data_IF_140013536276
#
_entry.id   IF_140013536276
#
_cell.length_a   1.000
_cell.length_b   1.000
_cell.length_c   1.000
_cell.angle_alpha   90.00
_cell.angle_beta   90.00
_cell.angle_gamma   90.00
#
_symmetry.space_group_name_H-M   'P 1'
#
loop_
_entity.id
_entity.type
_entity.pdbx_description
1 polymer ?
#
# COMPACT_ATOMS: atom_id res chain seq x y z
N UNK A 1 68.05 -2.94 18.07
CA UNK A 1 66.76 -3.00 17.32
C UNK A 1 65.59 -3.40 17.34
N UNK A 2 64.55 -2.57 17.70
CA UNK A 2 63.24 -2.73 17.96
C UNK A 2 62.26 -2.21 17.61
N UNK A 3 61.92 -2.48 15.85
CA UNK A 3 60.47 -1.35 15.48
C UNK A 3 59.98 -2.75 15.21
N UNK A 4 58.80 -3.82 15.60
CA UNK A 4 58.45 -4.85 14.97
C UNK A 4 57.18 -5.54 15.43
N UNK A 5 56.30 -4.79 15.92
CA UNK A 5 54.66 -5.53 16.53
C UNK A 5 53.67 -4.72 16.31
N UNK A 6 53.52 -3.23 15.57
CA UNK A 6 52.56 -2.29 16.24
C UNK A 6 51.74 -2.46 15.04
N UNK A 7 51.91 -3.04 14.32
CA UNK A 7 51.44 -2.79 12.90
C UNK A 7 49.94 -4.04 12.25
N UNK A 8 50.15 -4.83 13.34
CA UNK A 8 48.97 -5.91 13.26
C UNK A 8 47.73 -5.72 13.61
N UNK A 9 47.53 -4.87 14.83
CA UNK A 9 46.25 -4.51 14.95
C UNK A 9 45.71 -3.49 14.89
N UNK A 10 45.76 -2.55 14.38
CA UNK A 10 45.07 -1.52 13.45
C UNK A 10 44.32 -2.08 12.54
N UNK A 11 44.88 -3.06 11.83
CA UNK A 11 44.30 -3.82 10.73
C UNK A 11 43.23 -4.75 11.20
N UNK A 12 42.90 -5.42 12.11
CA UNK A 12 41.96 -6.25 12.46
C UNK A 12 40.78 -5.27 12.78
N UNK A 13 40.70 -4.53 13.89
CA UNK A 13 39.64 -3.06 13.72
C UNK A 13 39.21 -2.76 12.70
N UNK A 14 40.03 -1.98 12.07
CA UNK A 14 39.69 -1.07 10.25
C UNK A 14 38.74 -2.65 10.06
N UNK A 15 39.20 -3.76 9.52
CA UNK A 15 38.05 -4.90 9.10
C UNK A 15 36.54 -4.78 9.72
N UNK A 16 37.37 -5.02 11.19
CA UNK A 16 35.48 -5.05 11.46
C UNK A 16 35.03 -4.07 11.98
N UNK A 17 35.40 -2.62 12.06
CA UNK A 17 34.28 -1.76 11.27
C UNK A 17 33.56 -1.16 10.32
N UNK A 18 34.61 -2.31 8.92
CA UNK A 18 33.89 -1.91 7.67
C UNK A 18 33.11 -2.93 7.64
N UNK A 19 32.90 -3.93 8.53
CA UNK A 19 31.90 -5.22 8.67
C UNK A 19 30.47 -5.08 9.04
N UNK A 20 30.87 -4.12 10.72
CA UNK A 20 30.03 -3.78 11.39
C UNK A 20 29.03 -2.50 10.31
N UNK A 21 29.71 -1.56 9.97
CA UNK A 21 29.18 -0.30 9.05
C UNK A 21 28.59 -1.23 7.79
N UNK A 22 28.52 -1.93 7.19
CA UNK A 22 28.06 -2.89 5.84
C UNK A 22 26.77 -3.62 6.56
N UNK A 23 26.91 -4.49 7.57
CA UNK A 23 25.85 -4.77 8.25
C UNK A 23 24.79 -3.81 8.81
N UNK A 24 25.07 -2.81 9.31
CA UNK A 24 24.64 -1.26 9.66
C UNK A 24 23.94 -0.52 8.74
N UNK A 25 24.53 -0.81 7.88
CA UNK A 25 23.82 0.00 6.28
C UNK A 25 22.58 -1.06 5.36
N UNK A 26 23.17 -2.21 5.23
CA UNK A 26 22.31 -3.47 5.17
C UNK A 26 20.93 -3.55 5.64
N UNK A 27 20.64 -3.12 7.30
CA UNK A 27 20.02 -2.97 8.41
C UNK A 27 19.52 -1.87 8.61
N UNK A 28 19.75 -0.83 7.78
CA UNK A 28 19.24 0.71 8.16
C UNK A 28 17.94 0.57 7.96
N UNK A 29 17.07 0.53 8.72
CA UNK A 29 15.53 0.73 8.58
C UNK A 29 15.13 1.70 7.24
N UNK A 30 14.73 1.06 6.28
CA UNK A 30 14.38 1.80 4.53
C UNK A 30 13.70 2.80 5.10
N UNK A 31 13.88 3.84 5.05
CA UNK A 31 13.80 4.98 5.60
C UNK A 31 12.14 5.02 4.09
N UNK A 32 11.21 5.17 4.83
CA UNK A 32 10.25 4.30 4.00
C UNK A 32 9.51 3.64 3.03
N UNK A 33 8.29 3.84 2.51
CA UNK A 33 8.14 3.07 1.39
C UNK A 33 8.32 3.65 0.09
N UNK A 34 9.00 3.12 -0.78
CA UNK A 34 8.97 3.41 -2.26
C UNK A 34 7.52 3.77 -2.97
N UNK A 35 7.34 4.48 -4.27
CA UNK A 35 6.08 4.38 -5.24
C UNK A 35 6.22 2.88 -5.37
N UNK A 36 7.13 2.11 -5.81
CA UNK A 36 6.57 0.84 -6.46
C UNK A 36 6.00 -0.37 -5.22
N UNK A 37 6.93 0.02 -3.95
CA UNK A 37 6.37 -0.44 -2.82
C UNK A 37 4.76 -0.64 -2.33
N UNK A 38 4.43 0.69 -2.14
CA UNK A 38 3.33 1.11 -1.91
C UNK A 38 2.66 0.93 -2.95
N UNK A 39 2.40 0.94 -3.78
CA UNK A 39 1.43 0.36 -4.83
C UNK A 39 1.38 -1.16 -5.08
N UNK A 40 2.55 -1.73 -4.62
CA UNK A 40 3.02 -3.13 -4.10
C UNK A 40 1.48 -3.87 -2.89
N UNK A 41 2.03 -2.75 -1.74
CA UNK A 41 0.84 -3.07 -0.77
C UNK A 41 -0.36 -2.78 -1.19
N UNK A 42 -0.52 -1.75 -2.01
CA UNK A 42 -2.49 -1.34 -2.34
C UNK A 42 -2.75 -2.92 -3.23
N UNK A 43 -1.84 -3.19 -4.10
CA UNK A 43 -2.71 -4.26 -5.28
C UNK A 43 -2.67 -5.87 -4.04
N UNK A 44 -1.87 -6.12 -3.44
CA UNK A 44 -1.75 -7.44 -2.27
C UNK A 44 -3.25 -7.22 -1.68
N UNK A 45 -3.24 -5.60 -1.29
CA UNK A 45 -4.16 -5.14 -0.54
C UNK A 45 -5.83 -5.19 -1.00
N UNK A 46 -6.20 -4.98 -2.40
CA UNK A 46 -6.73 -5.27 -3.72
C UNK A 46 -7.56 -6.12 -3.74
N UNK A 47 -6.31 -6.77 -3.85
CA UNK A 47 -6.99 -8.80 -3.99
C UNK A 47 -6.96 -9.21 -3.22
N UNK A 48 -7.05 -9.06 -1.49
CA UNK A 48 -7.47 -9.43 -0.29
C UNK A 48 -8.49 -9.21 -0.51
N UNK A 49 -9.11 -7.75 -0.60
CA UNK A 49 -11.11 -7.11 -0.31
C UNK A 49 -11.32 -7.78 -1.33
N UNK A 50 -10.81 -8.09 -2.26
CA UNK A 50 -12.13 -8.55 -3.63
C UNK A 50 -12.25 -9.78 -3.31
N UNK A 51 -11.41 -10.81 -2.88
CA UNK A 51 -12.02 -12.11 -2.65
C UNK A 51 -12.54 -12.29 -1.15
N UNK A 52 -12.74 -11.02 -0.04
CA UNK A 52 -13.08 -11.20 1.35
C UNK A 52 -14.88 -10.87 0.94
N UNK A 53 -15.54 -11.62 1.68
CA UNK A 53 -17.56 -11.53 1.36
C UNK A 53 -17.92 -10.77 2.60
N UNK A 54 -17.34 -8.98 2.44
CA UNK A 54 -17.87 -8.04 3.27
C UNK A 54 -19.20 -8.25 3.97
N UNK A 55 -19.64 -9.52 4.64
CA UNK A 55 -20.81 -9.66 4.98
C UNK A 55 -21.94 -8.27 4.99
N UNK A 56 -21.42 -7.27 5.45
CA UNK A 56 -22.37 -5.77 5.38
C UNK A 56 -21.54 -5.26 4.59
N UNK A 57 -22.69 -4.64 3.93
CA UNK A 57 -21.92 -3.49 3.21
C UNK A 57 -22.16 -1.97 3.52
N UNK A 58 -21.54 -1.68 5.06
CA UNK A 58 -21.37 -0.52 5.36
C UNK A 58 -20.41 -0.17 5.33
N UNK A 59 -20.30 1.57 4.90
CA UNK A 59 -19.23 1.90 4.65
C UNK A 59 -18.19 1.68 5.72
N UNK A 60 -18.03 1.70 6.88
CA UNK A 60 -17.50 1.25 8.09
C UNK A 60 -16.77 -0.04 7.94
N UNK A 61 -17.41 -0.71 7.68
CA UNK A 61 -16.89 -2.29 7.05
C UNK A 61 -16.00 -2.65 6.58
N UNK A 62 -16.52 -1.86 4.98
CA UNK A 62 -15.97 -2.37 4.19
C UNK A 62 -14.28 -0.96 4.26
N UNK A 63 -14.29 -0.17 5.37
CA UNK A 63 -13.12 0.64 5.69
C UNK A 63 -11.95 -0.12 6.27
N UNK A 64 -13.10 -1.14 7.45
CA UNK A 64 -11.94 -1.81 8.36
C UNK A 64 -11.73 -3.15 7.66
N UNK A 65 -11.90 -3.65 6.76
CA UNK A 65 -11.84 -4.63 5.95
C UNK A 65 -10.52 -4.24 5.18
N UNK A 66 -10.54 -2.73 4.72
CA UNK A 66 -9.03 -2.36 4.00
C UNK A 66 -8.01 -1.89 4.63
N UNK A 67 -8.03 -1.11 5.59
CA UNK A 67 -7.56 -1.54 6.89
C UNK A 67 -6.54 -2.39 7.02
N UNK A 68 -7.51 -3.58 7.09
CA UNK A 68 -6.59 -4.66 7.72
C UNK A 68 -6.22 -5.47 6.55
N UNK A 69 -6.56 -5.33 5.42
CA UNK A 69 -5.78 -5.50 4.18
C UNK A 69 -4.84 -5.33 4.00
N UNK A 70 -4.39 -4.11 4.08
CA UNK A 70 -3.35 -3.44 4.15
C UNK A 70 -2.05 -3.58 5.31
N UNK A 71 -2.71 -3.89 6.30
CA UNK A 71 -1.71 -4.09 7.55
C UNK A 71 -1.37 -5.56 7.42
N UNK A 72 -2.11 -6.36 6.63
CA UNK A 72 -1.71 -7.56 6.30
C UNK A 72 -0.78 -7.86 5.03
N UNK A 73 -1.06 -7.05 4.03
CA UNK A 73 0.27 -6.62 2.42
C UNK A 73 1.08 -6.47 3.49
N UNK A 74 1.38 -5.40 3.88
CA UNK A 74 2.39 -4.90 4.72
C UNK A 74 2.89 -5.78 4.98
N UNK A 75 2.95 -6.28 6.22
CA UNK A 75 2.94 -7.35 7.18
C UNK A 75 3.82 -8.55 5.79
N UNK A 76 3.23 -8.87 5.05
CA UNK A 76 3.46 -10.22 4.49
C UNK A 76 4.81 -9.89 3.03
N UNK A 77 4.91 -8.53 3.05
CA UNK A 77 5.74 -8.19 1.69
C UNK A 77 7.07 -7.87 2.81
N UNK A 78 7.50 -7.81 4.09
CA UNK A 78 8.28 -7.32 4.97
C UNK A 78 8.36 -5.52 5.09
N UNK A 79 7.26 -4.94 4.29
CA UNK A 79 7.39 -3.54 4.29
C UNK A 79 6.64 -2.47 5.52
N UNK A 80 6.79 -1.58 5.55
CA UNK A 80 6.00 -0.54 6.44
C UNK A 80 4.77 -0.76 5.87
N UNK A 81 3.97 -0.59 7.42
CA UNK A 81 2.39 -0.33 7.03
C UNK A 81 2.36 1.50 6.49
N UNK A 82 1.98 1.84 5.50
CA UNK A 82 1.59 2.95 4.91
C UNK A 82 0.14 3.47 6.02
N UNK A 83 -0.35 4.39 5.84
CA UNK A 83 -1.17 5.55 6.77
C UNK A 83 -2.70 4.81 5.71
N UNK A 84 -3.59 5.43 6.12
CA UNK A 84 -4.95 4.57 5.39
C UNK A 84 -6.24 5.58 5.45
N UNK A 85 -6.15 6.42 4.66
CA UNK A 85 -7.34 7.29 4.95
C UNK A 85 -8.52 7.12 4.08
N UNK A 86 -9.29 7.19 4.91
CA UNK A 86 -11.00 7.14 3.79
C UNK A 86 -11.14 8.63 3.33
N UNK A 87 -11.27 8.43 1.71
CA UNK A 87 -11.48 9.83 1.29
C UNK A 87 -12.96 10.06 0.84
N UNK A 88 -13.55 9.01 0.77
CA UNK A 88 -15.47 9.36 -0.48
C UNK A 88 -15.68 8.10 -0.54
N UNK A 89 -17.22 7.93 -0.33
CA UNK A 89 -17.91 6.59 -0.49
C UNK A 89 -19.47 7.52 -1.20
N UNK A 90 -19.05 7.41 -2.69
CA UNK A 90 -20.58 7.77 -3.40
C UNK A 90 -21.58 6.97 -3.81
N UNK A 91 -22.75 6.63 -3.52
CA UNK A 91 -23.52 5.76 -3.98
C UNK A 91 -23.75 6.26 -5.43
N UNK A 92 -23.71 4.94 -6.34
CA UNK A 92 -23.95 5.34 -7.60
C UNK A 92 -25.52 5.06 -7.94
N UNK A 93 -25.94 5.64 -9.20
CA UNK A 93 -27.46 6.01 -9.65
C UNK A 93 -27.20 4.50 -9.73
N UNK A 94 -28.59 4.05 -10.34
CA UNK A 94 -29.20 2.55 -10.28
C UNK A 94 -28.80 2.16 -11.72
N UNK A 95 -28.61 3.53 -12.79
CA UNK A 95 -29.29 3.50 -14.16
C UNK A 95 -27.75 3.20 -14.76
N UNK A 96 -25.87 3.35 -14.01
CA UNK A 96 -25.16 3.63 -14.54
C UNK A 96 -25.42 2.42 -15.44
N UNK A 97 -24.68 2.05 -16.20
CA UNK A 97 -24.02 0.67 -17.07
C UNK A 97 -23.19 0.30 -16.39
N UNK A 98 -23.09 -0.83 -15.97
CA UNK A 98 -22.03 -1.51 -15.55
C UNK A 98 -22.34 -2.10 -14.08
N UNK A 99 -23.67 -1.55 -13.45
CA UNK A 99 -24.39 -2.33 -12.20
C UNK A 99 -23.21 -2.16 -10.79
N UNK A 100 -22.37 -1.13 -10.84
CA UNK A 100 -22.07 -0.90 -9.46
C UNK A 100 -23.02 0.02 -8.24
N UNK A 101 -22.99 -0.55 -7.05
CA UNK A 101 -24.12 0.19 -5.99
C UNK A 101 -23.16 1.55 -5.42
N UNK A 102 -21.65 1.16 -5.41
CA UNK A 102 -21.07 2.16 -4.45
C UNK A 102 -19.65 2.31 -4.84
N UNK A 103 -19.22 3.38 -5.21
CA UNK A 103 -17.26 3.63 -5.01
C UNK A 103 -16.99 4.02 -3.90
N UNK A 104 -15.76 3.23 -3.23
CA UNK A 104 -15.70 3.75 -1.90
C UNK A 104 -13.85 4.54 -2.45
N UNK A 105 -13.35 4.79 -2.18
CA UNK A 105 -11.92 5.35 -2.74
C UNK A 105 -10.95 5.59 -1.05
N UNK A 106 -10.01 5.05 -1.21
CA UNK A 106 -9.04 5.10 0.08
C UNK A 106 -7.67 5.71 -0.44
N UNK A 107 -7.16 6.37 0.35
CA UNK A 107 -5.76 6.95 -0.06
C UNK A 107 -4.44 5.99 1.28
N UNK A 108 -3.82 5.47 0.58
CA UNK A 108 -2.50 5.17 1.11
C UNK A 108 -1.35 6.26 0.91
N UNK A 109 -1.00 6.60 2.15
CA UNK A 109 0.11 7.25 2.05
C UNK A 109 1.21 6.47 3.02
N UNK A 110 2.60 6.90 2.71
CA UNK A 110 3.81 6.43 3.31
C UNK A 110 4.06 8.17 3.97
N UNK A 111 4.03 8.01 5.36
CA UNK A 111 4.50 9.40 6.33
C UNK A 111 5.84 9.90 6.11
N UNK A 112 6.98 9.04 5.86
CA UNK A 112 7.86 9.21 5.81
C UNK A 112 8.32 9.84 4.30
N UNK A 113 7.90 9.63 3.10
CA UNK A 113 8.33 9.86 2.10
C UNK A 113 7.06 11.07 1.70
N UNK A 114 6.05 11.13 1.98
CA UNK A 114 4.72 11.55 1.73
C UNK A 114 4.30 11.32 0.54
N UNK A 115 4.56 9.85 -0.39
CA UNK A 115 3.74 9.50 -1.36
C UNK A 115 2.54 8.70 -1.16
N UNK A 116 1.66 9.15 -2.31
CA UNK A 116 0.67 8.71 -1.94
C UNK A 116 -0.17 8.02 -3.43
N UNK A 117 -0.69 6.90 -3.05
CA UNK A 117 -2.08 6.15 -3.87
C UNK A 117 -3.41 6.09 -3.27
N UNK A 118 -4.10 6.16 -4.55
CA UNK A 118 -5.67 5.75 -4.03
C UNK A 118 -5.96 4.61 -4.54
N UNK A 119 -6.44 3.64 -3.29
CA UNK A 119 -7.05 2.55 -3.63
C UNK A 119 -8.63 2.56 -3.95
N UNK A 120 -9.17 2.14 -5.16
CA UNK A 120 -10.48 2.55 -5.29
C UNK A 120 -11.33 1.12 -5.23
N UNK A 121 -12.69 0.87 -4.58
CA UNK A 121 -13.09 -0.53 -4.81
C UNK A 121 -14.76 -0.10 -5.28
N UNK A 122 -15.06 -0.24 -6.51
CA UNK A 122 -16.93 -0.78 -6.73
C UNK A 122 -17.22 -1.82 -6.68
N UNK A 123 -18.25 -1.49 -5.66
CA UNK A 123 -19.48 -2.68 -4.94
C UNK A 123 -19.92 -3.09 -6.23
N UNK A 124 -20.18 -4.21 -6.86
CA UNK A 124 -21.04 -4.62 -7.41
C UNK A 124 -22.37 -5.24 -7.20
N UNK A 125 -23.44 -4.14 -7.86
CA UNK A 125 -24.92 -4.79 -7.45
C UNK A 125 -25.10 -6.27 -7.64
N UNK A 126 -25.76 -6.51 -6.24
CA UNK A 126 -25.78 -8.16 -6.53
C UNK A 126 -26.99 -8.48 -7.43
N UNK A 127 -27.72 -7.82 -7.52
CA UNK A 127 -28.82 -7.97 -8.85
C UNK A 127 -28.82 -7.85 -10.37
N UNK A 128 -27.35 -7.64 -10.62
CA UNK A 128 -27.07 -7.31 -12.10
C UNK A 128 -25.69 -8.54 -11.95
N UNK A 129 -25.26 -9.23 -10.82
CA UNK A 129 -24.07 -10.15 -10.96
C UNK A 129 -23.74 -10.41 -9.37
N UNK A 130 -22.40 -11.66 -9.45
CA UNK A 130 -22.27 -11.96 -8.37
C UNK A 130 -21.43 -10.73 -7.37
N UNK A 131 -22.14 -10.88 -6.37
CA UNK A 131 -21.91 -9.45 -5.13
C UNK A 131 -20.34 -9.69 -5.31
N UNK A 132 -19.65 -8.78 -4.97
CA UNK A 132 -18.20 -8.59 -4.77
C UNK A 132 -17.52 -7.10 -4.85
N UNK A 133 -16.30 -6.85 -4.97
CA UNK A 133 -15.83 -5.75 -5.12
C UNK A 133 -14.97 -5.50 -6.20
N UNK A 134 -14.93 -4.70 -7.06
CA UNK A 134 -13.99 -4.43 -8.13
C UNK A 134 -12.61 -3.61 -8.10
N UNK A 135 -11.50 -3.80 -7.35
CA UNK A 135 -10.54 -2.61 -7.53
C UNK A 135 -9.64 -2.56 -8.15
N UNK A 136 -9.42 -1.43 -7.91
CA UNK A 136 -8.59 -0.89 -9.10
C UNK A 136 -7.68 0.16 -8.41
N UNK A 137 -6.13 0.96 -8.88
CA UNK A 137 -5.39 1.53 -8.22
C UNK A 137 -4.67 2.86 -9.24
N UNK A 138 -4.56 4.05 -8.83
CA UNK A 138 -4.45 5.47 -9.45
C UNK A 138 -3.22 5.86 -8.59
N UNK A 139 -2.13 6.21 -9.37
CA UNK A 139 -1.26 6.93 -8.99
C UNK A 139 -1.88 8.41 -7.93
N UNK A 140 -0.88 8.41 -7.10
CA UNK A 140 -0.82 9.74 -6.21
C UNK A 140 -2.44 9.75 -5.21
N UNK A 141 -2.73 11.02 -5.17
CA UNK A 141 -3.85 11.08 -4.32
C UNK A 141 -4.95 10.93 -4.61
N UNK A 142 -6.13 10.61 -3.45
CA UNK A 142 -7.56 10.39 -4.19
C UNK A 142 -8.10 11.57 -4.66
N UNK A 143 -8.69 11.50 -5.60
CA UNK A 143 -10.05 13.05 -5.60
C UNK A 143 -11.20 12.76 -5.40
N UNK A 144 -11.82 13.90 -4.50
CA UNK A 144 -13.14 13.62 -5.15
C UNK A 144 -13.72 13.15 -6.21
N UNK A 145 -15.06 12.91 -5.98
CA UNK A 145 -15.88 12.46 -7.15
C UNK A 145 -15.82 10.96 -7.80
N UNK A 146 -16.61 10.84 -9.17
CA UNK A 146 -16.46 9.47 -9.31
C UNK A 146 -15.46 9.23 -9.84
N UNK A 147 -14.87 8.03 -9.59
CA UNK A 147 -13.93 7.24 -9.94
C UNK A 147 -13.40 7.01 -11.25
N UNK A 148 -14.66 6.75 -12.13
CA UNK A 148 -15.08 6.71 -13.40
C UNK A 148 -14.09 7.50 -14.33
N UNK A 149 -13.79 9.03 -14.18
CA UNK A 149 -13.35 9.73 -14.45
C UNK A 149 -12.18 9.94 -15.20
N UNK A 150 -10.86 8.80 -14.63
CA UNK A 150 -10.22 8.36 -14.97
C UNK A 150 -9.39 7.25 -15.60
N UNK A 151 -10.16 6.43 -15.65
CA UNK A 151 -9.59 5.00 -16.79
C UNK A 151 -9.38 5.43 -18.09
N UNK A 152 -9.04 7.00 -18.22
CA UNK A 152 -8.87 7.08 -19.83
C UNK A 152 -7.51 7.72 -19.92
N UNK A 153 -6.25 7.78 -19.34
CA UNK A 153 -4.77 8.27 -19.54
C UNK A 153 -4.06 6.94 -18.80
N UNK A 154 -3.61 6.48 -19.75
CA UNK A 154 -2.72 5.29 -19.94
C UNK A 154 -2.04 5.69 -21.27
N UNK A 155 -0.93 6.49 -21.10
CA UNK A 155 0.24 6.59 -21.97
C UNK A 155 0.88 5.19 -21.87
#
# INVERSE_FOLDING_TARGET
MAVRTWVASTIGLALLGAVAGTLWYVNAPRGGLDRAELRRVAAEAAGSTADRRIRHHSYRAVSGEVRHAVEEAARRLDLPVPHVDVVDAENRPEDVPGGYLTTYQFQLTDEVSGLAVCLVLDEKDPRKGPAGFEPWITEGECRPGPARNRAGTGD
#
